data_IF_040612992872
#
_entry.id   IF_040612992872
#
_cell.length_a   1.000
_cell.length_b   1.000
_cell.length_c   1.000
_cell.angle_alpha   90.00
_cell.angle_beta   90.00
_cell.angle_gamma   90.00
#
_symmetry.space_group_name_H-M   'P 1'
#
loop_
_entity.id
_entity.type
_entity.pdbx_description
1 polymer ?
#
# COMPACT_ATOMS: atom_id res chain seq x y z
N UNK A 1 -1.55 11.93 32.42
CA UNK A 1 -2.24 10.51 31.63
C UNK A 1 -2.40 11.05 30.55
N UNK A 2 -1.03 11.14 30.06
CA UNK A 2 -0.89 10.83 28.49
C UNK A 2 -1.46 9.64 27.36
N UNK A 3 -2.54 10.38 26.46
CA UNK A 3 -2.71 9.25 25.72
C UNK A 3 -3.24 9.43 24.26
N UNK A 4 -2.76 10.95 23.52
CA UNK A 4 -3.52 11.13 22.37
C UNK A 4 -2.48 11.14 20.98
N UNK A 5 -1.30 10.43 21.27
CA UNK A 5 -0.33 10.62 20.31
C UNK A 5 -0.62 8.63 19.46
N UNK A 6 -1.11 8.02 20.01
CA UNK A 6 -1.15 6.49 19.06
C UNK A 6 -2.27 7.01 18.15
N UNK A 7 -2.90 7.69 17.16
CA UNK A 7 -3.75 7.41 16.55
C UNK A 7 -3.27 8.11 15.40
N UNK A 8 -1.68 9.26 15.25
CA UNK A 8 -1.14 9.63 14.96
C UNK A 8 -0.13 9.20 13.84
N UNK A 9 0.75 8.36 14.69
CA UNK A 9 1.78 7.45 14.56
C UNK A 9 1.58 6.22 13.56
N UNK A 10 0.00 5.82 13.91
CA UNK A 10 -1.14 4.64 12.89
C UNK A 10 -1.04 4.83 11.57
N UNK A 11 -1.61 6.40 11.36
CA UNK A 11 -2.16 6.74 10.47
C UNK A 11 -0.83 7.15 9.40
N UNK A 12 1.15 7.25 10.13
CA UNK A 12 1.77 7.23 9.11
C UNK A 12 2.09 5.98 8.59
N UNK A 13 1.82 5.15 9.53
CA UNK A 13 2.50 3.44 9.15
C UNK A 13 1.72 2.90 8.14
N UNK A 14 0.25 2.90 7.91
CA UNK A 14 -0.40 3.00 6.65
C UNK A 14 -0.13 3.53 5.44
N UNK A 15 0.94 4.70 5.16
CA UNK A 15 1.14 4.92 4.14
C UNK A 15 2.90 5.39 3.84
N UNK A 16 2.99 5.34 2.56
CA UNK A 16 3.89 5.61 2.34
C UNK A 16 4.22 6.85 1.14
N UNK A 17 4.59 7.85 1.81
CA UNK A 17 4.62 9.09 0.73
C UNK A 17 5.77 9.39 -0.62
N UNK A 18 5.46 9.91 -1.42
CA UNK A 18 6.59 10.33 -2.52
C UNK A 18 7.90 10.50 -1.90
N UNK A 19 8.20 11.26 -0.93
CA UNK A 19 9.17 11.72 -0.21
C UNK A 19 9.80 10.18 -0.02
N UNK A 20 9.39 9.33 1.08
CA UNK A 20 9.73 8.17 0.81
C UNK A 20 10.22 7.57 -0.28
N UNK A 21 9.29 7.38 -1.47
CA UNK A 21 9.65 6.83 -2.33
C UNK A 21 10.37 7.21 -3.42
N UNK A 22 11.31 8.46 -3.47
CA UNK A 22 12.37 9.36 -3.60
C UNK A 22 13.75 9.16 -3.25
N UNK A 23 13.84 8.16 -1.87
CA UNK A 23 14.93 7.60 -1.30
C UNK A 23 15.58 6.86 -2.53
N UNK A 24 17.08 7.81 -2.69
CA UNK A 24 17.54 7.03 -3.51
C UNK A 24 18.24 5.47 -3.53
N UNK A 25 17.66 4.86 -2.46
CA UNK A 25 17.54 3.26 -2.79
C UNK A 25 16.66 2.67 -3.08
N UNK A 26 15.31 3.53 -3.62
CA UNK A 26 14.12 2.84 -3.96
C UNK A 26 14.41 3.09 -5.77
N UNK A 27 15.20 4.27 -6.01
CA UNK A 27 14.91 4.74 -7.29
C UNK A 27 15.28 3.82 -8.52
N UNK A 28 14.51 3.65 -9.44
CA UNK A 28 14.90 2.07 -10.27
C UNK A 28 14.12 0.97 -9.89
N UNK A 29 12.92 0.61 -8.95
CA UNK A 29 12.68 -0.28 -8.50
C UNK A 29 11.11 -0.28 -8.65
N UNK A 30 10.64 -1.13 -7.96
CA UNK A 30 9.05 -1.09 -8.26
C UNK A 30 8.94 -1.14 -7.02
N UNK A 31 7.10 -0.83 -7.19
CA UNK A 31 6.17 -0.53 -5.67
C UNK A 31 6.07 -1.59 -4.60
N UNK A 32 6.32 -2.94 -5.35
CA UNK A 32 6.80 -4.51 -4.60
C UNK A 32 8.15 -4.21 -3.48
N UNK A 33 8.95 -3.51 -4.39
CA UNK A 33 10.47 -3.61 -3.25
C UNK A 33 10.37 -2.47 -2.69
N UNK A 34 9.69 -1.04 -3.25
CA UNK A 34 9.40 -0.46 -2.15
C UNK A 34 9.34 -0.52 -0.58
N UNK A 35 7.63 -1.23 -0.99
CA UNK A 35 7.01 -1.90 0.28
C UNK A 35 7.47 -2.81 0.87
N UNK A 36 8.42 -3.94 0.67
CA UNK A 36 9.23 -4.97 0.95
C UNK A 36 10.55 -4.38 1.96
N UNK A 37 10.89 -3.18 1.44
CA UNK A 37 11.89 -2.28 2.24
C UNK A 37 11.34 -1.50 3.16
N UNK A 38 10.52 -0.59 2.82
CA UNK A 38 9.62 0.17 3.84
C UNK A 38 8.88 -0.13 4.63
N UNK A 39 7.73 -0.90 4.39
CA UNK A 39 6.67 -1.55 5.43
C UNK A 39 6.74 -2.80 4.81
N UNK A 40 7.21 -4.05 5.14
CA UNK A 40 7.47 -5.44 4.71
C UNK A 40 6.20 -6.17 5.75
N UNK A 41 5.71 -5.23 6.41
CA UNK A 41 4.52 -5.73 6.97
C UNK A 41 3.18 -5.47 6.16
N UNK A 42 3.27 -4.90 5.24
CA UNK A 42 1.97 -4.84 4.37
C UNK A 42 1.63 -6.12 3.90
N UNK A 43 2.68 -6.66 3.65
CA UNK A 43 2.69 -8.16 3.00
C UNK A 43 2.74 -9.18 4.01
N UNK A 44 2.84 -9.16 5.37
CA UNK A 44 2.62 -10.03 6.32
C UNK A 44 1.19 -9.87 6.59
N UNK A 45 0.87 -11.00 6.84
CA UNK A 45 -0.52 -10.96 7.61
C UNK A 45 -0.12 -10.92 9.26
N UNK A 46 -0.68 -9.90 10.29
CA UNK A 46 -0.61 -10.01 11.56
C UNK A 46 -1.58 -11.10 12.15
N UNK A 47 -2.64 -11.54 11.92
CA UNK A 47 -3.52 -12.07 11.85
C UNK A 47 -3.00 -13.82 12.08
N UNK A 48 -2.36 -14.21 11.48
CA UNK A 48 -1.97 -15.65 10.81
C UNK A 48 -0.36 -15.88 10.49
N UNK A 49 0.29 -16.61 11.74
CA UNK A 49 2.04 -16.61 11.19
C UNK A 49 1.77 -17.78 10.19
N UNK A 50 0.89 -17.58 9.09
CA UNK A 50 0.74 -18.31 8.08
C UNK A 50 0.80 -17.53 6.71
N UNK A 51 1.04 -18.09 5.36
CA UNK A 51 0.60 -16.87 4.11
C UNK A 51 -0.48 -17.29 3.68
N UNK A 52 -1.19 -15.97 3.66
CA UNK A 52 -2.87 -15.27 3.50
C UNK A 52 -3.42 -15.72 2.69
N UNK A 53 -4.10 -17.52 2.67
CA UNK A 53 -4.93 -17.86 2.05
C UNK A 53 -6.40 -17.80 1.85
N UNK A 54 -6.55 -17.24 3.04
CA UNK A 54 -7.99 -16.57 3.16
C UNK A 54 -8.87 -15.01 2.55
N UNK A 55 -7.81 -14.66 2.79
CA UNK A 55 -8.26 -12.84 2.19
C UNK A 55 -7.16 -12.61 1.73
N UNK A 56 -7.36 -12.85 0.22
CA UNK A 56 -6.30 -12.19 -0.37
C UNK A 56 -5.48 -10.97 -0.54
N UNK A 57 -4.80 -10.53 -0.57
CA UNK A 57 -4.26 -9.06 -0.47
C UNK A 57 -4.84 -8.69 -2.33
N UNK A 58 -5.20 -7.20 -2.18
CA UNK A 58 -5.64 -6.93 -3.14
C UNK A 58 -4.91 -5.66 -3.75
N UNK A 59 -4.50 -4.87 -5.06
CA UNK A 59 -4.23 -3.76 -5.07
C UNK A 59 -4.56 -2.82 -6.08
N UNK A 60 -5.33 -1.65 -5.42
CA UNK A 60 -5.99 -0.88 -6.29
C UNK A 60 -5.13 0.20 -7.41
N UNK A 61 -5.07 0.39 -8.13
CA UNK A 61 -4.03 1.77 -8.86
C UNK A 61 -5.09 2.62 -9.40
N UNK A 62 -4.78 4.18 -8.22
CA UNK A 62 -5.53 5.21 -8.87
C UNK A 62 -7.09 5.28 -7.80
N UNK A 63 -7.25 4.63 -7.45
CA UNK A 63 -8.80 3.96 -6.74
C UNK A 63 -9.57 3.02 -7.84
N UNK A 64 -9.16 2.66 -8.91
CA UNK A 64 -9.46 1.96 -9.77
C UNK A 64 -9.75 0.45 -9.26
N UNK A 65 -9.63 -0.33 -10.38
CA UNK A 65 -9.76 -2.46 -10.82
C UNK A 65 -9.08 -2.35 -9.30
N UNK A 66 -9.54 -3.54 -8.54
CA UNK A 66 -8.45 -4.56 -7.36
C UNK A 66 -7.92 -5.53 -8.55
N UNK A 67 -6.79 -5.42 -8.06
CA UNK A 67 -5.84 -6.28 -9.29
C UNK A 67 -4.91 -7.37 -8.35
N UNK A 68 -4.41 -8.09 -8.35
CA UNK A 68 -3.17 -9.06 -7.68
C UNK A 68 -2.35 -8.26 -7.69
N UNK A 69 -1.44 -9.00 -6.62
CA UNK A 69 -0.40 -8.04 -6.05
C UNK A 69 0.60 -8.40 -7.07
N UNK A 70 0.74 -9.18 -8.22
CA UNK A 70 1.59 -9.13 -9.09
C UNK A 70 1.82 -7.46 -9.85
N UNK A 71 0.54 -7.07 -9.77
CA UNK A 71 0.55 -6.18 -10.46
C UNK A 71 1.26 -4.34 -9.83
N UNK A 72 1.80 -5.00 -8.30
CA UNK A 72 2.92 -4.01 -8.30
C UNK A 72 4.22 -3.99 -8.63
N UNK A 73 4.79 -5.11 -9.14
CA UNK A 73 5.85 -5.40 -9.66
C UNK A 73 5.87 -5.09 -10.97
N UNK A 74 4.72 -4.58 -11.78
CA UNK A 74 4.96 -3.93 -12.95
C UNK A 74 4.70 -2.65 -12.92
N UNK A 75 4.69 -2.09 -11.52
CA UNK A 75 4.69 -0.31 -11.38
C UNK A 75 5.92 0.44 -10.43
N UNK A 76 6.65 1.18 -11.76
CA UNK A 76 7.75 1.46 -11.06
C UNK A 76 7.51 2.47 -9.87
N UNK A 77 8.17 2.72 -8.80
CA UNK A 77 7.78 3.30 -8.12
C UNK A 77 8.03 5.16 -8.23
N UNK A 78 8.98 5.19 -9.38
CA UNK A 78 8.90 6.64 -10.03
C UNK A 78 7.81 7.48 -10.29
N UNK A 79 6.71 6.52 -10.99
CA UNK A 79 5.27 6.82 -10.97
C UNK A 79 4.50 7.00 -9.67
N UNK A 80 5.06 6.81 -8.78
CA UNK A 80 4.32 6.60 -7.64
C UNK A 80 4.02 8.16 -6.88
N UNK A 81 2.92 8.23 -6.64
CA UNK A 81 2.77 10.08 -5.88
C UNK A 81 2.74 8.90 -4.07
N UNK A 82 1.40 8.09 -3.93
CA UNK A 82 2.05 7.61 -2.41
C UNK A 82 1.19 6.24 -2.58
N UNK A 83 1.81 5.27 -1.68
CA UNK A 83 1.22 4.23 -2.00
C UNK A 83 0.35 4.03 -0.18
N UNK A 84 -0.74 3.84 -0.08
CA UNK A 84 -1.49 3.19 1.22
C UNK A 84 -2.35 2.11 1.37
N UNK A 85 -1.92 1.55 2.33
CA UNK A 85 -2.75 -0.12 3.10
C UNK A 85 -3.82 0.56 3.34
N UNK A 86 -4.51 -0.33 3.07
CA UNK A 86 -6.17 -0.41 3.53
C UNK A 86 -6.16 -1.57 4.34
N UNK A 87 -6.53 -1.23 5.22
CA UNK A 87 -6.80 -3.28 6.30
C UNK A 87 -8.15 -2.79 6.10
N UNK A 88 -8.64 -4.59 6.07
CA UNK A 88 -10.09 -4.95 5.80
C UNK A 88 -11.03 -3.91 6.28
N UNK A 89 -11.46 -3.46 7.04
CA UNK A 89 -12.37 -2.52 7.16
C UNK A 89 -11.96 -1.56 6.41
N UNK A 90 -10.56 -0.67 5.93
CA UNK A 90 -11.46 0.44 5.52
C UNK A 90 -11.29 -0.23 4.03
N UNK A 91 -10.40 -1.48 3.62
CA UNK A 91 -10.90 -1.54 2.13
C UNK A 91 -12.49 -2.07 2.04
N UNK A 92 -13.39 -2.71 2.84
CA UNK A 92 -14.86 -2.49 2.55
C UNK A 92 -15.43 -1.56 2.44
N UNK A 93 -15.10 -0.29 3.00
CA UNK A 93 -15.36 1.67 3.37
C UNK A 93 -15.70 1.90 1.75
N UNK A 94 -14.11 1.76 1.11
CA UNK A 94 -13.97 2.46 0.08
C UNK A 94 -14.49 1.45 -1.24
N UNK A 95 -14.06 -0.02 -1.20
CA UNK A 95 -14.26 -0.41 -2.51
C UNK A 95 -15.92 -1.45 -2.21
N UNK A 96 -16.36 -1.14 -1.41
CA UNK A 96 -17.28 -2.06 -0.96
C UNK A 96 -17.40 -3.73 -0.87
N UNK A 97 -17.97 -3.95 -1.34
CA UNK A 97 -17.98 -5.72 -1.47
C UNK A 97 -17.24 -6.25 -2.65
N UNK A 98 -16.47 -5.60 -3.26
CA UNK A 98 -15.06 -5.79 -3.85
C UNK A 98 -14.17 -6.30 -3.39
N UNK A 99 -14.02 -5.43 -2.04
CA UNK A 99 -12.43 -6.07 -1.52
C UNK A 99 -12.90 -6.72 -0.06
N UNK A 100 -12.65 -7.74 -0.35
CA UNK A 100 -12.50 -9.38 0.29
C UNK A 100 -11.52 -9.79 1.39
N UNK A 101 -10.31 -8.71 1.54
CA UNK A 101 -9.37 -8.36 2.10
C UNK A 101 -9.04 -7.23 2.27
N UNK A 102 -7.50 -6.97 2.77
CA UNK A 102 -6.55 -5.79 2.47
C UNK A 102 -6.29 -5.31 1.51
N UNK A 103 -6.14 -3.80 0.90
CA UNK A 103 -5.88 -3.41 -0.48
C UNK A 103 -4.47 -2.46 -0.27
N UNK A 104 -4.02 -2.36 -1.16
CA UNK A 104 -2.76 -1.75 -1.09
C UNK A 104 -3.24 -0.55 -2.56
N UNK A 105 -3.83 0.72 -1.89
CA UNK A 105 -3.83 1.70 -2.52
C UNK A 105 -2.33 2.16 -2.69
N UNK A 106 -2.46 2.19 -4.60
CA UNK A 106 -0.85 2.75 -5.55
C UNK A 106 -1.72 4.01 -5.73
N UNK A 107 -1.64 5.16 -5.52
CA UNK A 107 -1.66 6.31 -6.18
C UNK A 107 -0.30 6.81 -6.98
N UNK A 108 -0.65 6.69 -8.52
CA UNK A 108 0.16 7.24 -9.08
C UNK A 108 0.41 8.56 -9.19
N UNK A 109 1.85 9.30 -9.21
CA UNK A 109 1.75 10.09 -9.72
C UNK A 109 1.55 10.84 -11.13
N UNK A 110 0.82 11.38 -11.53
CA UNK A 110 0.17 12.02 -12.85
C UNK A 110 1.72 12.89 -13.21
N UNK A 111 2.64 11.83 -14.12
CA UNK A 111 3.95 12.59 -14.24
C UNK A 111 3.37 13.38 -15.48
N UNK A 112 2.90 14.58 -15.34
CA UNK A 112 2.40 16.03 -15.83
C UNK A 112 3.84 15.96 -16.81
N UNK A 113 3.03 15.35 -18.15
CA UNK A 113 4.17 15.33 -19.91
C UNK A 113 4.16 17.36 -19.71
N UNK A 114 5.17 17.84 -19.54
CA UNK A 114 5.24 18.99 -19.79
C UNK A 114 5.69 18.71 -21.68
#
# INVERSE_FOLDING_TARGET
MTGADSSKASRSYDLITRDELADASLLGTTAWLAIQRLRPSYLIDKTAGAPRTIHPLSVSVNGGQLSALNTLTSIPTQTIAEIRYLDIGNAAQQFHNRATGPVILVTLSVQQRD
#
